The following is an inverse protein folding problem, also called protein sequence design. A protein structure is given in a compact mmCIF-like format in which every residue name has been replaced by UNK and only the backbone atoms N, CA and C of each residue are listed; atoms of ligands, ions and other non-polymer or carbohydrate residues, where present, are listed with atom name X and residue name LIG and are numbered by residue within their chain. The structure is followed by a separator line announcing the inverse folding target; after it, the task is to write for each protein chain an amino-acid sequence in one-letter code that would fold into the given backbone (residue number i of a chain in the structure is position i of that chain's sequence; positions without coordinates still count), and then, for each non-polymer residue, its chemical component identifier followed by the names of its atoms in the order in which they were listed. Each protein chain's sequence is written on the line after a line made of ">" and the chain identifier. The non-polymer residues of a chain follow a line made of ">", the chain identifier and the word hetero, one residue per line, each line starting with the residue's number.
data_IF_027017304837
#
_entry.id   IF_027017304837
#
_cell.length_a   1.000
_cell.length_b   1.000
_cell.length_c   1.000
_cell.angle_alpha   90.00
_cell.angle_beta   90.00
_cell.angle_gamma   90.00
#
_symmetry.space_group_name_H-M   'P 1'
#
loop_
_entity.id
_entity.type
_entity.pdbx_description
1 polymer ?
#
# COMPACT_ATOMS: atom_id res chain seq x y z
N UNK A 1 35.43 -9.39 -1.14
CA UNK A 1 35.41 -8.16 -0.08
C UNK A 1 33.97 -8.45 0.75
N UNK A 2 34.20 -8.59 1.66
CA UNK A 2 32.57 -8.55 2.64
C UNK A 2 31.90 -7.51 2.60
N UNK A 3 32.78 -6.42 2.46
CA UNK A 3 31.62 -5.56 2.62
C UNK A 3 30.40 -5.32 1.20
N UNK A 4 30.79 -5.55 -0.35
CA UNK A 4 29.91 -5.85 -1.09
C UNK A 4 28.79 -6.61 -1.12
N UNK A 5 28.72 -8.39 0.07
CA UNK A 5 27.81 -8.66 0.57
C UNK A 5 26.61 -7.92 0.79
N UNK A 6 27.18 -7.53 1.91
CA UNK A 6 26.92 -7.05 3.45
C UNK A 6 25.77 -5.98 3.24
N UNK A 7 25.92 -4.98 2.28
CA UNK A 7 24.60 -4.32 1.76
C UNK A 7 23.13 -5.24 0.73
N UNK A 8 23.92 -5.68 0.20
CA UNK A 8 23.13 -6.43 -0.33
C UNK A 8 22.23 -7.09 0.21
N UNK A 9 22.85 -7.82 1.77
CA UNK A 9 21.59 -9.14 2.61
C UNK A 9 21.34 -7.81 3.42
N UNK A 10 21.79 -6.68 4.03
CA UNK A 10 21.04 -5.29 4.42
C UNK A 10 19.58 -4.86 3.67
N UNK A 11 19.92 -5.06 2.35
CA UNK A 11 19.06 -4.35 1.52
C UNK A 11 17.44 -5.56 1.22
N UNK A 12 18.41 -7.21 1.18
CA UNK A 12 17.10 -7.87 1.31
C UNK A 12 16.07 -8.21 2.73
N UNK A 13 16.76 -7.67 3.90
CA UNK A 13 16.21 -7.61 5.10
C UNK A 13 15.24 -6.60 4.92
N UNK A 14 15.60 -5.11 4.55
CA UNK A 14 14.85 -3.92 4.53
C UNK A 14 13.74 -4.17 3.39
N UNK A 15 13.83 -5.69 2.68
CA UNK A 15 12.04 -5.72 2.04
C UNK A 15 11.24 -6.04 2.32
N UNK A 16 10.26 -6.09 2.17
CA UNK A 16 8.89 -6.15 2.45
C UNK A 16 7.87 -6.44 1.35
N UNK A 17 7.85 -8.42 1.35
CA UNK A 17 6.78 -8.45 0.63
C UNK A 17 5.78 -9.37 0.93
N UNK A 18 4.39 -9.08 0.35
CA UNK A 18 3.15 -9.37 1.09
C UNK A 18 2.44 -10.24 -0.06
N UNK A 19 2.25 -11.72 -0.29
CA UNK A 19 1.20 -12.31 -1.10
C UNK A 19 -0.17 -12.12 -1.05
N UNK A 20 -1.00 -11.93 -1.28
CA UNK A 20 -2.17 -12.43 -0.89
C UNK A 20 -3.16 -12.93 -2.20
N UNK A 21 -3.94 -13.99 -1.79
CA UNK A 21 -5.30 -13.95 -3.12
C UNK A 21 -6.27 -13.57 -2.90
N UNK A 22 -7.32 -13.01 -3.82
CA UNK A 22 -8.17 -11.98 -3.42
C UNK A 22 -9.27 -13.10 -3.79
N UNK A 23 -10.39 -13.31 -3.70
CA UNK A 23 -11.46 -13.69 -4.71
C UNK A 23 -12.83 -13.07 -5.40
N UNK A 24 -11.52 -11.72 -6.29
CA UNK A 24 -11.88 -11.15 -7.01
C UNK A 24 -11.02 -10.95 -8.28
N UNK A 25 -11.96 -10.14 -9.15
CA UNK A 25 -10.84 -10.05 -10.39
C UNK A 25 -10.17 -8.68 -10.59
N UNK A 26 -9.14 -8.70 -11.38
CA UNK A 26 -7.73 -7.76 -10.98
C UNK A 26 -8.21 -6.27 -11.29
N UNK A 27 -9.39 -6.59 -12.00
CA UNK A 27 -9.95 -4.94 -12.26
C UNK A 27 -10.52 -4.17 -11.30
N UNK A 28 -11.35 -4.93 -10.56
CA UNK A 28 -11.73 -4.43 -8.99
C UNK A 28 -10.92 -4.31 -7.93
N UNK A 29 -10.02 -4.86 -8.39
CA UNK A 29 -8.85 -4.55 -7.23
C UNK A 29 -7.68 -3.78 -7.01
N UNK A 30 -8.19 -3.27 -8.66
CA UNK A 30 -6.84 -2.38 -9.38
C UNK A 30 -7.99 -0.66 -8.63
N UNK A 31 -9.11 -1.12 -8.73
CA UNK A 31 -10.09 0.26 -8.61
C UNK A 31 -9.97 0.28 -7.23
N UNK A 32 -9.90 -0.19 -6.51
CA UNK A 32 -9.93 -0.48 -4.95
C UNK A 32 -8.75 -0.07 -4.25
N UNK A 33 -7.31 0.03 -4.95
CA UNK A 33 -6.35 0.54 -4.84
C UNK A 33 -5.76 2.17 -5.32
N UNK A 34 -6.98 2.44 -6.70
CA UNK A 34 -6.94 4.22 -6.84
C UNK A 34 -7.43 4.72 -6.53
N UNK A 35 -9.06 4.30 -6.57
CA UNK A 35 -10.33 5.43 -6.76
C UNK A 35 -10.23 5.83 -5.14
N UNK A 36 -10.32 7.20 -4.63
CA UNK A 36 -10.85 7.86 -3.15
C UNK A 36 -11.48 6.69 -2.59
N UNK A 37 -12.82 6.60 -3.15
CA UNK A 37 -14.09 6.10 -2.56
C UNK A 37 -13.78 4.61 -1.62
N UNK A 38 -12.99 3.82 -2.70
CA UNK A 38 -12.67 2.56 -2.28
C UNK A 38 -11.45 2.45 -1.32
N UNK A 39 -10.62 3.08 -1.54
CA UNK A 39 -9.13 3.16 -0.98
C UNK A 39 -9.51 3.71 0.52
N UNK A 40 -10.48 4.60 0.70
CA UNK A 40 -10.60 4.54 2.32
C UNK A 40 -11.11 3.85 3.14
N UNK A 41 -11.82 2.88 2.31
CA UNK A 41 -12.57 1.99 3.53
C UNK A 41 -11.77 0.95 3.60
N UNK A 42 -10.24 0.82 2.87
CA UNK A 42 -9.22 -0.17 3.61
C UNK A 42 -8.22 -0.27 3.74
N UNK A 43 -7.35 1.46 3.48
CA UNK A 43 -6.21 1.33 3.44
C UNK A 43 -5.58 1.59 4.46
N UNK A 44 -6.42 1.61 5.66
CA UNK A 44 -5.84 1.61 7.17
C UNK A 44 -5.51 0.77 7.85
N UNK A 45 -4.57 0.60 8.78
CA UNK A 45 -5.24 -0.66 10.09
C UNK A 45 -6.68 -0.57 10.56
N UNK A 46 -6.59 -1.75 11.03
CA UNK A 46 -8.04 -1.62 11.83
C UNK A 46 -8.02 -0.23 12.91
N UNK A 47 -9.45 0.44 13.12
CA UNK A 47 -9.89 1.11 13.54
C UNK A 47 -9.35 2.16 13.66
N UNK A 48 -8.42 2.81 12.49
CA UNK A 48 -8.29 3.84 11.75
C UNK A 48 -8.86 4.42 10.91
N UNK A 49 -9.18 5.53 10.79
CA UNK A 49 -10.21 6.31 9.91
C UNK A 49 -9.19 7.32 9.05
N UNK A 50 -9.78 7.37 8.09
CA UNK A 50 -9.02 8.79 6.50
C UNK A 50 -9.63 9.78 6.43
N UNK A 51 -9.46 10.71 7.34
CA UNK A 51 -10.62 11.69 7.00
C UNK A 51 -9.75 12.68 6.00
N UNK A 52 -8.84 12.01 5.31
CA UNK A 52 -8.43 12.87 4.12
C UNK A 52 -7.73 12.43 3.01
N UNK A 53 -7.63 11.93 2.03
CA UNK A 53 -7.49 11.70 1.15
C UNK A 53 -7.23 12.46 -0.31
N UNK A 54 -5.90 12.42 -1.02
CA UNK A 54 -6.37 13.47 -2.16
C UNK A 54 -5.37 12.32 -2.83
N UNK A 55 -5.74 11.89 -4.69
CA UNK A 55 -4.98 11.64 -5.12
C UNK A 55 -5.11 12.06 -6.65
N UNK A 56 -3.87 11.84 -7.49
CA UNK A 56 -3.92 12.21 -9.03
C UNK A 56 -3.24 11.17 -10.01
N UNK A 57 -4.38 10.42 -10.31
CA UNK A 57 -4.60 8.63 -10.73
C UNK A 57 -3.78 8.86 -12.14
N UNK A 58 -2.29 9.41 -12.27
CA UNK A 58 -1.61 9.52 -13.15
C UNK A 58 0.10 9.32 -13.24
N UNK A 59 0.54 8.88 -14.22
CA UNK A 59 1.89 8.54 -14.10
C UNK A 59 2.32 9.92 -13.72
N UNK A 60 3.40 10.40 -12.58
CA UNK A 60 4.01 11.49 -11.64
C UNK A 60 2.95 12.28 -11.03
N UNK A 61 1.73 11.71 -10.74
CA UNK A 61 0.69 12.77 -10.42
C UNK A 61 0.75 12.31 -8.48
N UNK A 62 0.95 13.13 -8.04
CA UNK A 62 0.74 12.96 -6.76
C UNK A 62 -0.09 12.49 -5.63
N UNK A 63 -0.30 11.89 -4.90
CA UNK A 63 -1.22 11.38 -3.68
C UNK A 63 -0.58 11.84 -2.06
N UNK A 64 -1.72 11.72 -1.15
CA UNK A 64 -1.21 12.65 0.08
C UNK A 64 -2.46 11.75 1.03
N UNK A 65 -2.72 11.23 1.97
CA UNK A 65 -3.52 10.75 2.96
C UNK A 65 -3.44 10.70 4.35
N UNK A 66 -3.68 11.22 4.91
CA UNK A 66 -4.04 11.32 6.74
C UNK A 66 -4.93 10.31 7.38
N UNK A 67 -3.99 9.43 8.32
CA UNK A 67 -4.72 8.09 8.30
C UNK A 67 -5.35 8.62 9.93
N UNK A 68 -6.16 8.67 10.83
CA UNK A 68 -6.10 8.76 12.22
C UNK A 68 -6.66 7.61 12.92
N UNK A 69 -5.78 7.45 14.15
CA UNK A 69 -5.49 6.77 15.13
C UNK A 69 -7.41 6.57 15.89
N UNK A 70 -7.08 5.16 16.76
CA UNK A 70 -8.47 5.12 17.08
C UNK A 70 -8.62 6.36 18.88
N UNK A 71 -6.80 6.76 19.13
CA UNK A 71 -6.59 7.93 19.61
C UNK A 71 -6.93 9.42 19.34
N UNK A 72 -7.53 9.09 18.06
CA UNK A 72 -7.28 10.75 17.19
C UNK A 72 -6.21 11.21 16.98
N UNK A 73 -5.07 10.72 16.88
CA UNK A 73 -4.12 10.93 16.39
C UNK A 73 -3.45 10.96 14.80
N UNK A 74 -2.77 11.73 14.69
CA UNK A 74 -3.08 12.02 12.64
C UNK A 74 -1.48 11.53 11.94
N UNK A 75 -1.67 10.47 11.42
CA UNK A 75 0.11 10.52 10.44
C UNK A 75 -0.50 10.70 9.12
N UNK A 76 -0.02 11.22 8.60
CA UNK A 76 0.14 11.97 6.67
C UNK A 76 1.21 11.29 5.87
N UNK A 77 0.88 10.52 5.18
CA UNK A 77 1.41 10.10 3.94
C UNK A 77 1.80 10.11 2.81
N UNK A 78 2.64 10.50 2.12
CA UNK A 78 2.23 11.20 0.75
C UNK A 78 3.35 10.24 -0.06
N UNK A 79 3.04 10.46 -1.39
CA UNK A 79 4.06 9.94 -2.45
C UNK A 79 3.79 10.65 -3.94
N UNK A 80 4.24 9.75 -5.06
CA UNK A 80 4.05 9.72 -6.25
C UNK A 80 3.92 8.56 -7.10
N UNK A 81 3.04 8.78 -8.15
CA UNK A 81 2.70 8.05 -9.16
C UNK A 81 3.92 7.46 -9.90
N UNK A 82 4.63 6.21 -10.14
CA UNK A 82 5.61 6.17 -11.34
C UNK A 82 5.64 5.81 -12.22
N UNK A 83 4.42 4.59 -11.85
CA UNK A 83 3.75 3.41 -13.12
C UNK A 83 2.28 2.95 -12.54
N UNK A 84 1.11 3.45 -13.71
CA UNK A 84 0.20 2.86 -13.72
C UNK A 84 -0.04 2.04 -15.21
N UNK A 85 -0.02 1.07 -14.47
CA UNK A 85 -0.37 -0.56 -16.06
C UNK A 85 -1.64 -1.14 -15.47
N UNK A 86 -2.82 -0.41 -15.81
CA UNK A 86 -4.35 -0.93 -15.65
C UNK A 86 -4.33 -2.28 -16.43
N UNK A 87 -4.77 -3.32 -15.59
CA UNK A 87 -5.27 -3.26 -14.36
C UNK A 87 -3.85 -4.53 -13.52
N UNK A 88 -3.08 -4.64 -14.05
CA UNK A 88 -1.83 -4.92 -14.03
C UNK A 88 -0.89 -4.70 -13.15
N UNK A 89 -0.66 -2.89 -12.76
CA UNK A 89 0.56 -3.04 -12.12
C UNK A 89 0.28 -1.17 -11.03
N UNK A 90 0.70 -1.51 -10.39
CA UNK A 90 1.33 -0.21 -9.78
C UNK A 90 1.93 -0.09 -9.03
N UNK A 91 2.90 1.19 -9.50
CA UNK A 91 4.14 1.59 -8.97
C UNK A 91 4.01 3.27 -8.29
N UNK A 92 4.17 3.56 -6.66
CA UNK A 92 4.08 4.66 -6.54
C UNK A 92 5.19 4.45 -5.58
N UNK A 93 5.73 5.69 -4.59
CA UNK A 93 6.61 5.96 -3.93
C UNK A 93 5.75 6.38 -2.40
N UNK A 94 6.45 6.09 -1.28
CA UNK A 94 5.69 6.12 -0.17
C UNK A 94 6.46 6.73 0.76
N UNK A 95 6.07 8.01 1.71
CA UNK A 95 7.03 8.54 2.54
C UNK A 95 6.49 9.26 3.72
N UNK A 96 6.56 9.04 4.46
CA UNK A 96 5.75 9.57 5.78
C UNK A 96 6.46 10.35 6.09
N UNK A 97 5.19 11.63 6.69
CA UNK A 97 5.53 13.20 6.95
C UNK A 97 5.81 13.21 8.69
N UNK A 98 6.31 13.86 9.32
CA UNK A 98 6.93 13.97 10.37
C UNK A 98 5.82 15.49 11.14
N UNK A 99 5.82 15.60 12.65
CA UNK A 99 5.27 16.47 12.94
C UNK A 99 5.30 17.47 12.23
N UNK A 100 6.05 18.47 11.50
CA UNK A 100 6.17 19.44 10.86
C UNK A 100 5.98 19.21 9.04
N UNK A 101 5.34 18.17 8.90
CA UNK A 101 5.18 17.98 7.90
C UNK A 101 5.90 17.73 6.52
N UNK A 102 7.40 17.62 7.62
CA UNK A 102 8.60 17.50 6.15
C UNK A 102 8.50 15.85 5.84
N UNK A 103 9.18 15.33 4.92
CA UNK A 103 9.15 13.79 4.48
C UNK A 103 9.74 13.26 5.52
N UNK A 104 9.83 11.91 5.30
CA UNK A 104 11.02 11.40 6.02
C UNK A 104 11.42 10.44 5.03
N UNK A 105 11.86 8.95 5.52
CA UNK A 105 12.66 7.96 4.28
C UNK A 105 11.61 7.65 3.59
N UNK A 106 12.05 7.49 1.85
CA UNK A 106 11.09 7.12 0.99
C UNK A 106 11.31 5.83 0.63
N UNK A 107 10.46 5.15 0.42
CA UNK A 107 9.93 3.67 -0.19
C UNK A 107 9.65 3.44 -1.49
N UNK A 108 9.55 2.40 -2.11
CA UNK A 108 9.27 2.34 -3.50
C UNK A 108 8.16 1.39 -2.87
N UNK A 109 6.76 1.31 -3.63
CA UNK A 109 5.69 0.36 -3.30
C UNK A 109 5.59 -0.02 -4.66
N UNK A 110 5.42 -1.74 -4.98
CA UNK A 110 4.71 -1.86 -6.25
C UNK A 110 4.00 -3.30 -6.09
N UNK A 111 2.76 -3.13 -6.74
CA UNK A 111 1.53 -3.55 -6.81
C UNK A 111 1.48 -4.50 -7.96
N UNK A 112 1.62 -6.05 -8.30
CA UNK A 112 1.10 -6.61 -9.01
C UNK A 112 0.23 -7.67 -9.34
N UNK A 113 -0.69 -7.60 -9.87
CA UNK A 113 -2.22 -7.95 -9.92
C UNK A 113 -2.26 -9.22 -11.30
N UNK A 114 -2.22 -10.66 -10.58
CA UNK A 114 -2.10 -11.43 -11.77
C UNK A 114 -3.60 -12.61 -11.30
N UNK A 115 -4.40 -12.82 -12.62
CA UNK A 115 -5.89 -13.33 -12.21
C UNK A 115 -6.18 -14.58 -12.78
N UNK A 116 -6.43 -15.31 -12.10
CA UNK A 116 -6.56 -16.66 -12.61
C UNK A 116 -7.74 -17.68 -12.02
N UNK A 117 -9.05 -17.22 -12.94
CA UNK A 117 -10.31 -18.45 -12.48
C UNK A 117 -11.10 -17.39 -12.16
N UNK A 118 -10.73 -15.85 -11.82
CA UNK A 118 -11.57 -14.87 -10.89
C UNK A 118 -10.79 -14.58 -10.19
N UNK A 119 -10.29 -14.98 -9.34
CA UNK A 119 -9.30 -14.82 -8.29
C UNK A 119 -8.39 -14.21 -8.93
N UNK A 120 -7.53 -13.35 -7.58
CA UNK A 120 -6.57 -12.12 -8.71
C UNK A 120 -5.30 -12.56 -7.46
N UNK A 121 -4.04 -13.03 -7.59
CA UNK A 121 -2.98 -12.88 -7.15
C UNK A 121 -2.17 -11.51 -6.96
N UNK A 122 -2.21 -10.94 -5.56
CA UNK A 122 -1.59 -9.82 -5.31
C UNK A 122 -0.33 -9.81 -4.96
N UNK A 123 0.61 -9.44 -5.40
CA UNK A 123 1.93 -9.56 -5.00
C UNK A 123 2.34 -8.09 -4.70
N UNK A 124 2.54 -7.23 -3.31
CA UNK A 124 2.30 -6.35 -3.21
C UNK A 124 4.53 -6.38 -1.97
N UNK A 125 4.88 -5.30 -2.73
CA UNK A 125 6.52 -5.06 -2.48
C UNK A 125 6.84 -3.86 -1.93
N UNK A 126 7.21 -3.63 -1.16
CA UNK A 126 7.63 -2.20 -0.52
C UNK A 126 9.22 -2.00 0.18
N UNK A 127 10.07 -1.33 -1.11
CA UNK A 127 11.69 -1.12 -0.31
C UNK A 127 11.79 -0.21 -0.55
N UNK A 128 13.19 0.77 0.00
CA UNK A 128 14.07 0.31 1.05
C UNK A 128 13.76 0.72 2.45
N UNK A 129 13.06 0.01 3.56
CA UNK A 129 12.80 0.84 4.77
C UNK A 129 15.02 0.99 5.43
N UNK A 130 14.13 1.94 6.46
CA UNK A 130 15.63 2.48 6.73
C UNK A 130 16.01 0.94 7.78
N UNK A 131 15.23 0.93 8.30
CA UNK A 131 15.85 -0.40 8.93
C UNK A 131 14.48 -1.67 9.05
N UNK A 132 15.23 -2.88 10.09
CA UNK A 132 14.38 -4.31 10.06
C UNK A 132 12.84 -3.93 10.42
N UNK A 133 13.31 -2.84 11.82
CA UNK A 133 12.26 -2.81 12.72
C UNK A 133 11.26 -1.77 12.16
N UNK A 134 11.84 -1.10 10.96
CA UNK A 134 10.42 -0.25 10.04
C UNK A 134 9.83 -1.24 9.71
N UNK A 135 10.49 -2.19 9.08
CA UNK A 135 10.19 -2.82 7.49
C UNK A 135 8.76 -3.86 8.56
N UNK A 136 9.09 -4.65 9.58
CA UNK A 136 8.78 -5.44 10.24
C UNK A 136 6.80 -4.33 10.47
N UNK A 137 6.78 -3.29 11.53
CA UNK A 137 6.31 -2.57 11.57
C UNK A 137 5.50 -2.51 10.47
N UNK A 138 5.69 -1.81 9.03
CA UNK A 138 4.94 -1.69 7.89
C UNK A 138 4.48 -3.08 7.72
N UNK A 139 4.55 -4.18 7.83
CA UNK A 139 4.35 -5.54 7.57
C UNK A 139 2.90 -5.69 8.18
N UNK A 140 3.09 -5.62 9.58
CA UNK A 140 2.01 -5.70 10.47
C UNK A 140 0.85 -4.96 9.94
N UNK A 141 1.14 -3.47 10.00
CA UNK A 141 -0.20 -2.64 9.39
C UNK A 141 -0.67 -3.14 7.73
N UNK A 142 0.43 -3.08 7.40
CA UNK A 142 -0.19 -3.85 5.85
C UNK A 142 -1.04 -5.12 6.06
N UNK A 143 -0.71 -6.12 6.53
CA UNK A 143 -1.79 -7.15 6.78
C UNK A 143 -3.05 -6.94 6.97
N UNK A 144 -2.68 -5.86 8.20
CA UNK A 144 -4.53 -5.48 8.84
C UNK A 144 -5.60 -4.90 7.54
N UNK A 145 -4.38 -3.90 6.65
CA UNK A 145 -4.94 -2.95 5.76
C UNK A 145 -5.73 -4.32 4.86
N UNK A 146 -4.93 -5.11 4.64
CA UNK A 146 -4.68 -6.42 3.37
C UNK A 146 -6.22 -7.45 3.85
N UNK A 147 -6.27 -7.57 5.22
CA UNK A 147 -7.81 -7.47 5.91
C UNK A 147 -8.80 -7.16 5.44
N UNK A 148 -8.34 -5.80 6.01
CA UNK A 148 -9.61 -5.06 5.84
C UNK A 148 -10.60 -5.19 4.33
N UNK A 149 -9.47 -5.15 3.29
CA UNK A 149 -9.34 -5.19 1.82
C UNK A 149 -10.52 -6.54 1.29
N UNK A 150 -9.79 -7.57 1.86
CA UNK A 150 -10.48 -9.27 1.25
C UNK A 150 -11.89 -9.02 2.14
N UNK A 151 -12.54 -8.35 3.20
CA UNK A 151 -13.81 -8.32 3.80
C UNK A 151 -14.28 -6.74 2.85
N UNK A 152 -13.65 -6.50 2.70
CA UNK A 152 -14.50 -5.57 1.73
C UNK A 152 -14.83 -5.88 0.32
N UNK A 153 -14.03 -6.24 -0.63
CA UNK A 153 -14.13 -7.10 -1.46
C UNK A 153 -15.33 -7.94 -1.23
N UNK A 154 -15.42 -9.16 -0.26
CA UNK A 154 -17.09 -9.66 0.16
C UNK A 154 -17.86 -8.85 0.21
N UNK A 155 -18.04 -7.18 0.16
CA UNK A 155 -19.04 -6.56 0.68
C UNK A 155 -19.87 -5.62 -0.98
N UNK A 156 -18.60 -5.65 -1.65
CA UNK A 156 -18.63 -5.26 -2.70
C UNK A 156 -19.42 -6.23 -4.22
N UNK A 157 -18.60 -7.50 -3.89
CA UNK A 157 -19.00 -8.86 -4.66
C UNK A 157 -20.09 -8.53 -4.65
N UNK A 158 -20.80 -8.56 -3.23
CA UNK A 158 -22.24 -9.16 -2.91
C UNK A 158 -23.55 -8.06 -2.90
N UNK A 159 -22.81 -6.77 -3.51
CA UNK A 159 -23.81 -5.67 -3.10
C UNK A 159 -23.68 -4.58 -4.04
N UNK A 160 -22.71 -5.13 -5.48
CA UNK A 160 -22.45 -4.67 -6.48
C UNK A 160 -22.77 -5.13 -7.94
N UNK A 161 -23.68 -6.22 -7.29
CA UNK A 161 -24.46 -6.69 -9.01
C UNK A 161 -25.84 -6.37 -8.92
#
# INVERSE_FOLDING_TARGET
>A
MSEKNEPATESAERILVITRIFDAPRSLIFKAWTQPEHLARWCCPRGFTTPFHQSDIRSGGAWRVCMRSPEGKDYWVRGFYREIVEPEQLVFTHTWEDEEGKPGHETLVTVSLTEHDGKTTQVFRQAIFKSVEDRDSHEGGWNESFDNLADYLVQVSTHGK
#
